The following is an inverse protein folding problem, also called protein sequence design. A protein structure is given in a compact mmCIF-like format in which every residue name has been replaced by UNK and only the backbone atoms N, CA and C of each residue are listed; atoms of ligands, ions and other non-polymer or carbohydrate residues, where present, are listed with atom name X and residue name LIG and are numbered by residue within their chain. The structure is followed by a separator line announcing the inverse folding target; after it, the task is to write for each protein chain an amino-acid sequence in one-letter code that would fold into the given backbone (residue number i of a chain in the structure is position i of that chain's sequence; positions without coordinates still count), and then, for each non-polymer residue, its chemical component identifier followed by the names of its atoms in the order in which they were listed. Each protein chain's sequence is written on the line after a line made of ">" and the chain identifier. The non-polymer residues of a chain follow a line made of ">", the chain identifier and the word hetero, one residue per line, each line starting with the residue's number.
data_IF_076989051763
#
_entry.id   IF_076989051763
#
_cell.length_a   1.000
_cell.length_b   1.000
_cell.length_c   1.000
_cell.angle_alpha   90.00
_cell.angle_beta   90.00
_cell.angle_gamma   90.00
#
_symmetry.space_group_name_H-M   'P 1'
#
loop_
_entity.id
_entity.type
_entity.pdbx_description
1 polymer ?
#
# COMPACT_ATOMS: atom_id res chain seq x y z
N UNK A 1 4.68 -23.34 -6.28
CA UNK A 1 4.60 -24.51 -4.58
C UNK A 1 5.76 -24.69 -4.68
N UNK A 2 6.09 -25.09 -3.53
CA UNK A 2 7.74 -25.32 -2.93
C UNK A 2 7.74 -27.47 -2.61
N UNK A 3 8.08 -28.48 -2.26
CA UNK A 3 7.89 -29.61 -1.77
C UNK A 3 7.89 -28.91 -0.49
N UNK A 4 6.87 -29.70 0.09
CA UNK A 4 6.85 -29.95 1.41
C UNK A 4 5.82 -28.51 2.31
N UNK A 5 5.37 -27.62 1.21
CA UNK A 5 4.49 -26.17 1.09
C UNK A 5 5.42 -25.18 1.87
N UNK A 6 4.05 -24.30 2.15
CA UNK A 6 4.56 -23.33 2.53
C UNK A 6 4.89 -23.44 3.98
N UNK A 7 4.92 -23.99 5.03
CA UNK A 7 4.74 -23.88 6.29
C UNK A 7 6.69 -24.22 6.95
N UNK A 8 5.74 -24.16 8.28
CA UNK A 8 7.35 -23.75 8.62
C UNK A 8 7.85 -25.50 8.58
N UNK A 9 8.93 -26.37 8.82
CA UNK A 9 9.03 -27.67 8.30
C UNK A 9 9.68 -27.46 9.81
N UNK A 10 9.40 -28.90 10.46
CA UNK A 10 9.92 -29.18 11.79
C UNK A 10 11.69 -30.11 11.11
N UNK A 11 12.64 -29.52 12.18
CA UNK A 11 13.74 -29.90 12.05
C UNK A 11 14.67 -28.85 10.68
N UNK A 12 13.70 -27.90 10.09
CA UNK A 12 14.65 -27.58 9.41
C UNK A 12 15.70 -26.15 9.81
N UNK A 13 16.87 -26.40 10.08
CA UNK A 13 17.55 -25.39 10.80
C UNK A 13 18.86 -24.91 9.55
N UNK A 14 18.74 -25.30 8.08
CA UNK A 14 19.63 -24.98 7.29
C UNK A 14 19.25 -23.69 6.94
N UNK A 15 20.40 -22.94 7.21
CA UNK A 15 19.56 -21.06 6.80
C UNK A 15 18.82 -20.80 4.86
N UNK A 16 19.66 -21.45 3.93
CA UNK A 16 19.59 -21.22 2.78
C UNK A 16 17.99 -21.79 2.32
N UNK A 17 17.44 -22.98 2.62
CA UNK A 17 16.39 -24.00 2.16
C UNK A 17 15.34 -22.60 2.94
N UNK A 18 15.60 -22.29 4.31
CA UNK A 18 14.61 -21.81 5.42
C UNK A 18 14.26 -20.39 4.21
N UNK A 19 15.49 -19.56 3.80
CA UNK A 19 15.59 -18.36 3.32
C UNK A 19 14.68 -18.20 1.53
N UNK A 20 15.36 -19.12 1.02
CA UNK A 20 14.40 -19.99 -0.22
C UNK A 20 13.39 -19.82 -0.18
N UNK A 21 12.50 -20.71 0.71
CA UNK A 21 11.35 -20.78 1.03
C UNK A 21 10.26 -19.06 1.11
N UNK A 22 11.03 -18.48 1.92
CA UNK A 22 10.62 -17.01 2.58
C UNK A 22 10.74 -16.37 0.93
N UNK A 23 11.59 -16.30 0.37
CA UNK A 23 11.85 -15.15 -0.87
C UNK A 23 11.29 -15.63 -1.90
N UNK A 24 11.49 -16.94 -2.20
CA UNK A 24 11.45 -17.55 -3.51
C UNK A 24 9.63 -17.88 -3.68
N UNK A 25 8.77 -17.96 -2.19
CA UNK A 25 7.50 -18.88 -2.38
C UNK A 25 6.57 -18.12 -1.06
N UNK A 26 6.74 -17.74 -0.09
CA UNK A 26 5.64 -17.61 1.12
C UNK A 26 5.37 -15.89 0.60
N UNK A 27 6.93 -15.00 0.10
CA UNK A 27 6.54 -13.48 0.18
C UNK A 27 5.25 -13.34 -1.27
N UNK A 28 5.89 -14.07 -2.39
CA UNK A 28 4.90 -14.18 -3.54
C UNK A 28 3.33 -14.64 -3.38
N UNK A 29 3.31 -15.52 -2.50
CA UNK A 29 1.91 -16.10 -2.13
C UNK A 29 1.10 -15.44 -1.45
N UNK A 30 1.98 -14.83 -0.20
CA UNK A 30 0.97 -13.77 0.66
C UNK A 30 0.68 -12.56 -0.12
N UNK A 31 1.70 -11.95 -1.14
CA UNK A 31 1.32 -10.56 -2.38
C UNK A 31 -0.23 -10.94 -3.10
N UNK A 32 0.39 -12.52 -3.39
CA UNK A 32 -1.42 -12.47 -4.39
C UNK A 32 -2.25 -13.42 -3.38
N UNK A 33 -2.48 -13.66 -2.60
CA UNK A 33 -3.30 -14.13 -1.26
C UNK A 33 -4.12 -12.54 -1.19
N UNK A 34 -3.33 -11.16 -0.68
CA UNK A 34 -3.53 -10.10 -0.50
C UNK A 34 -4.38 -9.35 -1.39
N UNK A 35 -3.94 -9.57 -2.84
CA UNK A 35 -4.47 -9.27 -4.14
C UNK A 35 -6.07 -9.60 -4.47
N UNK A 36 -5.49 -11.30 -4.52
CA UNK A 36 -7.13 -11.84 -4.57
C UNK A 36 -8.45 -11.59 -3.37
N UNK A 37 -7.62 -12.01 -1.87
CA UNK A 37 -8.78 -11.20 -1.11
C UNK A 37 -9.06 -9.88 -0.90
N UNK A 38 -8.71 -9.27 -1.54
CA UNK A 38 -8.73 -7.64 -1.32
C UNK A 38 -8.51 -6.83 0.00
N UNK A 39 -7.17 -7.57 0.81
CA UNK A 39 -6.63 -7.14 1.88
C UNK A 39 -6.59 -5.93 1.62
N UNK A 40 -6.00 -4.96 1.25
CA UNK A 40 -5.74 -3.77 1.24
C UNK A 40 -7.31 -3.07 0.16
N UNK A 41 -7.72 -1.98 0.99
CA UNK A 41 -9.01 -1.49 0.34
C UNK A 41 -8.92 -0.05 -0.13
N UNK A 42 -10.07 0.26 -1.01
CA UNK A 42 -10.25 1.88 -1.41
C UNK A 42 -11.32 1.95 -0.70
N UNK A 43 -11.17 2.99 -0.10
CA UNK A 43 -12.44 4.08 1.16
C UNK A 43 -13.07 4.60 0.66
N UNK A 44 -12.18 5.57 -0.67
CA UNK A 44 -13.22 6.63 -1.18
C UNK A 44 -12.21 6.49 -2.88
N UNK A 45 -13.20 6.51 -3.74
CA UNK A 45 -12.93 5.92 -4.97
C UNK A 45 -13.18 7.41 -5.87
N UNK A 46 -12.85 8.09 -6.90
CA UNK A 46 -13.44 8.87 -7.86
C UNK A 46 -12.70 9.04 -9.52
N UNK A 47 -13.00 9.88 -10.25
CA UNK A 47 -12.47 9.64 -11.23
C UNK A 47 -11.37 10.95 -11.59
N UNK A 48 -11.51 11.79 -10.78
CA UNK A 48 -10.44 12.76 -11.02
C UNK A 48 -8.82 12.23 -9.39
N UNK A 49 -8.02 12.53 -10.05
CA UNK A 49 -6.59 11.81 -9.28
C UNK A 49 -6.23 13.29 -9.13
N UNK A 50 -7.10 13.91 -7.90
CA UNK A 50 -5.66 15.14 -7.32
C UNK A 50 -4.84 14.75 -6.19
N UNK A 51 -5.48 14.28 -5.21
CA UNK A 51 -5.10 13.79 -4.08
C UNK A 51 -5.03 12.35 -3.46
N UNK A 52 -4.09 11.59 -3.73
CA UNK A 52 -4.29 10.17 -2.88
C UNK A 52 -3.58 9.99 -1.76
N UNK A 53 -4.66 9.43 -1.18
CA UNK A 53 -4.12 9.18 0.38
C UNK A 53 -3.81 8.17 0.84
N UNK A 54 -2.94 7.72 1.02
CA UNK A 54 -2.00 5.89 1.53
C UNK A 54 -2.24 5.77 2.89
N UNK A 55 -2.75 5.21 3.81
CA UNK A 55 -2.60 5.29 4.84
C UNK A 55 -2.88 3.05 5.63
N UNK A 56 -2.72 2.65 6.87
CA UNK A 56 -2.46 1.79 7.46
C UNK A 56 -2.86 1.72 8.71
N UNK A 57 -3.85 1.19 9.42
CA UNK A 57 -3.36 0.97 10.74
C UNK A 57 -4.47 1.84 11.67
N UNK A 58 -3.83 2.53 12.66
CA UNK A 58 -4.33 3.56 13.55
C UNK A 58 -4.62 4.83 12.60
N UNK A 59 -3.25 5.26 12.18
CA UNK A 59 -3.63 6.43 11.31
C UNK A 59 -4.97 6.78 10.61
N UNK A 60 -5.39 5.23 10.08
CA UNK A 60 -6.44 5.28 9.00
C UNK A 60 -7.81 6.20 9.63
N UNK A 61 -7.83 6.06 11.15
CA UNK A 61 -9.17 6.77 11.89
C UNK A 61 -8.77 8.34 12.29
N UNK A 62 -7.23 8.38 12.14
CA UNK A 62 -7.13 9.94 12.33
C UNK A 62 -7.25 10.56 11.00
N UNK A 63 -6.78 10.14 9.82
CA UNK A 63 -7.19 10.53 8.40
C UNK A 63 -9.26 10.69 8.53
N UNK A 64 -9.25 9.89 8.82
CA UNK A 64 -10.96 9.53 8.72
C UNK A 64 -11.41 11.05 8.94
N UNK A 65 -11.50 10.80 10.60
CA UNK A 65 -11.65 11.85 11.34
C UNK A 65 -11.41 13.46 10.60
N UNK A 66 -9.79 13.90 10.71
CA UNK A 66 -9.76 15.01 9.68
C UNK A 66 -10.53 15.17 8.65
N UNK A 67 -10.76 14.35 7.48
CA UNK A 67 -11.29 14.23 6.73
C UNK A 67 -13.15 15.22 7.11
N UNK A 68 -13.56 14.34 8.58
CA UNK A 68 -15.46 14.70 8.66
C UNK A 68 -14.73 16.05 9.22
N UNK A 69 -14.03 16.32 10.21
CA UNK A 69 -14.00 17.58 10.39
C UNK A 69 -13.79 18.80 9.24
N UNK A 70 -12.93 18.73 8.20
CA UNK A 70 -12.84 19.18 6.92
C UNK A 70 -14.56 18.96 6.63
N UNK A 71 -15.75 18.72 6.65
CA UNK A 71 -16.87 18.22 5.92
C UNK A 71 -16.09 17.46 4.71
N UNK A 72 -15.30 16.33 4.43
CA UNK A 72 -15.18 15.98 3.41
C UNK A 72 -16.09 14.33 3.45
N UNK A 73 -17.22 14.38 3.27
CA UNK A 73 -17.92 12.96 3.04
C UNK A 73 -17.05 12.49 1.20
N UNK A 74 -17.32 11.49 1.11
CA UNK A 74 -16.85 10.49 -0.06
C UNK A 74 -17.49 11.09 -1.28
N UNK A 75 -18.39 11.69 -1.68
CA UNK A 75 -18.90 12.38 -2.49
C UNK A 75 -18.56 13.80 -2.92
N UNK A 76 -17.81 14.80 -1.80
CA UNK A 76 -17.20 15.81 -1.77
C UNK A 76 -15.59 15.71 -1.87
N UNK A 77 -15.14 14.26 -1.62
CA UNK A 77 -14.03 13.88 -2.00
C UNK A 77 -13.55 13.23 -3.18
N UNK A 78 -14.67 12.74 -3.75
CA UNK A 78 -14.57 12.92 -5.46
C UNK A 78 -14.94 13.84 -5.89
N UNK A 79 -15.99 14.98 -5.78
CA UNK A 79 -15.76 16.05 -6.51
C UNK A 79 -13.95 16.75 -6.52
N UNK A 80 -13.80 16.71 -5.61
CA UNK A 80 -12.64 17.36 -4.97
C UNK A 80 -11.23 16.54 -5.74
N UNK A 81 -11.39 15.15 -5.96
CA UNK A 81 -10.56 13.92 -6.69
C UNK A 81 -9.48 13.41 -5.74
N UNK A 82 -10.13 13.30 -3.69
CA UNK A 82 -9.68 13.05 -3.09
C UNK A 82 -10.09 11.37 -2.92
N UNK A 83 -8.92 11.01 -3.06
CA UNK A 83 -9.04 9.29 -3.16
C UNK A 83 -8.11 8.07 -1.63
N UNK A 84 -8.63 7.82 -0.55
CA UNK A 84 -8.24 6.86 0.07
C UNK A 84 -8.27 5.65 -0.05
N UNK A 85 -6.97 5.29 0.09
CA UNK A 85 -6.51 3.80 0.09
C UNK A 85 -6.12 3.11 1.26
N UNK A 86 -6.39 2.22 1.97
CA UNK A 86 -6.27 1.67 3.08
C UNK A 86 -5.82 0.29 2.95
N UNK A 87 -4.27 -0.01 3.49
CA UNK A 87 -3.26 -1.36 3.76
C UNK A 87 -3.89 -1.59 4.81
N UNK A 88 -4.43 -2.97 4.26
CA UNK A 88 -4.68 -4.42 5.22
C UNK A 88 -3.45 -5.10 5.72
N UNK A 89 -2.28 -4.59 4.41
CA UNK A 89 -1.07 -5.85 4.55
C UNK A 89 0.06 -5.37 4.52
N UNK A 90 1.19 -4.03 5.32
CA UNK A 90 2.13 -3.25 4.84
C UNK A 90 3.24 -3.52 4.04
N UNK A 91 4.00 -5.16 4.84
CA UNK A 91 4.56 -5.87 4.38
C UNK A 91 4.32 -7.56 4.01
N UNK A 92 4.76 -7.92 2.82
CA UNK A 92 5.41 -7.25 1.38
C UNK A 92 4.13 -6.19 1.16
N UNK A 93 4.14 -5.18 0.44
CA UNK A 93 3.70 -4.26 0.11
C UNK A 93 2.87 -4.82 -1.11
N UNK A 94 1.61 -4.75 -1.69
CA UNK A 94 1.00 -5.80 -3.08
C UNK A 94 1.12 -4.88 -3.88
N UNK A 95 1.88 -5.38 -5.10
CA UNK A 95 2.37 -3.95 -6.01
C UNK A 95 1.30 -3.48 -7.18
N UNK A 96 0.17 -4.54 -7.24
CA UNK A 96 -0.35 -4.59 -8.48
C UNK A 96 -1.45 -2.95 -8.15
N UNK A 97 -2.17 -3.12 -6.95
CA UNK A 97 -3.24 -2.33 -6.55
C UNK A 97 -2.37 -1.29 -5.67
N UNK A 98 -1.10 -1.12 -5.22
CA UNK A 98 -1.07 -0.33 -4.82
C UNK A 98 -0.19 1.02 -6.14
N UNK A 99 0.63 0.25 -7.13
CA UNK A 99 0.85 1.26 -8.18
C UNK A 99 -0.75 2.00 -9.44
N UNK A 100 -1.40 0.64 -9.27
CA UNK A 100 -2.87 0.98 -9.68
C UNK A 100 -3.71 2.18 -9.57
N UNK A 101 -3.32 2.35 -7.50
CA UNK A 101 -4.04 3.23 -6.68
C UNK A 101 -3.07 4.85 -7.37
N UNK A 102 -1.78 4.81 -7.33
CA UNK A 102 -0.82 5.56 -7.02
C UNK A 102 -0.91 6.09 -8.52
N UNK A 103 -0.77 6.12 -9.78
CA UNK A 103 -0.44 6.44 -10.90
C UNK A 103 -1.58 7.71 -11.19
N UNK A 104 -1.12 8.25 -12.13
CA UNK A 104 -1.79 9.73 -12.41
C UNK A 104 -2.49 10.35 -11.40
N UNK A 105 -2.15 10.25 -10.33
CA UNK A 105 -2.23 10.96 -9.23
C UNK A 105 -1.17 12.63 -9.47
N UNK A 106 -1.48 13.60 -9.08
CA UNK A 106 -0.78 14.86 -8.77
C UNK A 106 -0.05 14.71 -7.40
N UNK A 107 -0.87 14.28 -6.46
CA UNK A 107 -0.09 13.95 -5.19
C UNK A 107 -0.78 12.50 -4.69
N UNK A 108 0.34 11.81 -3.74
CA UNK A 108 0.03 10.90 -2.80
C UNK A 108 0.73 11.25 -1.63
N UNK A 109 0.33 11.50 -0.43
CA UNK A 109 -0.18 11.64 0.68
C UNK A 109 0.22 10.28 1.32
N UNK A 110 1.10 10.03 2.01
CA UNK A 110 1.50 8.86 2.89
C UNK A 110 1.30 8.90 3.97
N UNK A 111 0.06 8.42 4.94
CA UNK A 111 -0.44 9.15 6.76
C UNK A 111 0.49 7.78 6.96
N UNK A 112 1.32 7.56 8.04
CA UNK A 112 1.75 6.15 8.75
C UNK A 112 2.24 6.26 10.15
N UNK A 113 2.16 5.40 10.94
CA UNK A 113 2.44 4.83 12.34
C UNK A 113 3.71 4.09 12.11
N UNK A 114 5.40 4.50 12.63
CA UNK A 114 5.65 5.90 12.42
C UNK A 114 6.71 6.16 12.01
N UNK A 115 7.24 5.28 11.74
CA UNK A 115 8.87 5.37 10.32
C UNK A 115 8.47 5.50 8.72
N UNK A 116 8.81 6.16 7.53
CA UNK A 116 8.61 6.23 6.61
C UNK A 116 8.45 4.77 5.85
N UNK A 117 7.83 3.87 6.31
CA UNK A 117 7.90 2.22 5.95
C UNK A 117 7.19 1.62 4.33
N UNK A 118 5.99 2.25 4.72
CA UNK A 118 5.04 2.64 3.27
C UNK A 118 5.49 3.26 2.52
N UNK A 119 5.78 4.73 2.58
CA UNK A 119 6.21 5.36 2.11
C UNK A 119 7.98 5.03 1.21
N UNK A 120 8.67 4.75 1.56
CA UNK A 120 9.84 4.21 1.38
C UNK A 120 9.61 2.78 0.06
N UNK A 121 8.59 1.93 0.23
CA UNK A 121 7.47 1.08 -0.54
C UNK A 121 7.16 1.35 -1.53
N UNK A 122 6.54 2.39 -1.55
CA UNK A 122 5.65 3.18 -2.55
C UNK A 122 7.03 3.82 -3.45
N UNK A 123 8.03 4.96 -2.99
CA UNK A 123 8.68 5.39 -4.04
C UNK A 123 9.56 4.65 -4.46
N UNK A 124 10.09 3.06 -3.68
CA UNK A 124 10.92 2.31 -5.08
C UNK A 124 9.94 1.35 -6.07
N UNK A 125 8.41 1.11 -5.59
CA UNK A 125 7.44 0.32 -6.29
C UNK A 125 7.26 1.43 -7.70
N UNK A 126 7.48 2.73 -7.61
CA UNK A 126 6.64 3.67 -8.95
C UNK A 126 7.90 3.88 -9.42
N UNK A 127 9.53 4.01 -8.83
CA UNK A 127 10.51 4.57 -9.49
C UNK A 127 10.52 4.57 -11.08
N UNK A 128 10.34 3.38 -12.11
CA UNK A 128 10.33 3.19 -13.04
C UNK A 128 8.83 3.50 -13.92
N UNK A 129 8.17 4.03 -13.30
CA UNK A 129 6.76 4.80 -13.72
C UNK A 129 7.20 5.67 -14.67
N UNK A 130 6.57 5.91 -15.75
CA UNK A 130 6.93 7.41 -16.77
C UNK A 130 6.46 8.56 -15.90
N UNK A 131 7.46 9.14 -16.03
CA UNK A 131 7.65 10.81 -15.27
C UNK A 131 5.98 11.28 -14.88
N UNK A 132 5.62 11.40 -16.60
CA UNK A 132 3.94 12.02 -16.54
C UNK A 132 3.14 11.39 -15.92
N UNK A 133 2.93 10.05 -15.58
CA UNK A 133 2.15 9.33 -14.65
C UNK A 133 2.76 9.24 -12.96
N UNK A 134 3.94 9.77 -12.66
CA UNK A 134 4.01 9.48 -11.76
C UNK A 134 3.92 10.09 -10.60
N UNK A 135 3.04 10.58 -9.62
CA UNK A 135 2.98 11.27 -8.69
C UNK A 135 4.21 11.69 -7.62
N UNK A 136 3.84 12.82 -7.16
CA UNK A 136 4.59 13.32 -6.22
C UNK A 136 3.92 12.41 -4.72
N UNK A 137 5.12 11.73 -4.38
CA UNK A 137 5.06 11.16 -2.72
C UNK A 137 5.49 11.92 -2.14
N UNK A 138 4.68 12.56 -0.72
CA UNK A 138 4.61 13.34 0.77
C UNK A 138 4.25 12.25 1.43
N UNK A 139 5.07 12.24 2.88
CA UNK A 139 4.81 11.98 4.01
C UNK A 139 5.76 11.76 5.23
N UNK A 140 6.63 11.45 5.70
CA UNK A 140 7.13 11.29 6.92
C UNK A 140 8.55 12.07 6.78
N UNK A 141 9.01 11.87 5.69
CA UNK A 141 10.60 13.04 4.71
C UNK A 141 10.25 14.06 4.33
N UNK A 142 8.68 14.72 4.35
CA UNK A 142 8.54 15.87 4.01
C UNK A 142 7.99 17.12 4.82
N UNK A 143 7.77 16.54 5.97
CA UNK A 143 7.75 17.24 7.38
C UNK A 143 9.32 17.49 7.89
#
# INVERSE_FOLDING_TARGET
>A
MPPGGLNKIKGDIAPLPIERRLVEFKLPAAIEFARVNQINRLIFDGPRRELGIVTAGKPYLDVREALKELDIDEARARALGIRLYKLGMIYPLEPHGAEQFCVDHKEVLVVEEKSAFIEDQLTSLLYHIAANRRPRITGKRDE
#
